data_IF_987188928461
#
_entry.id   IF_987188928461
#
_cell.length_a   1.000
_cell.length_b   1.000
_cell.length_c   1.000
_cell.angle_alpha   90.00
_cell.angle_beta   90.00
_cell.angle_gamma   90.00
#
_symmetry.space_group_name_H-M   'P 1'
#
loop_
_entity.id
_entity.type
_entity.pdbx_description
1 polymer ?
#
# COMPACT_ATOMS: atom_id res chain seq x y z
N UNK A 1 -7.75 14.57 3.02
CA UNK A 1 -6.99 13.22 3.60
C UNK A 1 -5.37 13.26 3.05
N UNK A 2 -4.98 14.16 3.17
CA UNK A 2 -3.74 14.36 2.63
C UNK A 2 -1.90 14.18 3.45
N UNK A 3 -2.40 13.26 4.70
CA UNK A 3 -1.63 12.78 5.51
C UNK A 3 -0.92 11.48 5.80
N UNK A 4 -1.70 10.53 4.95
CA UNK A 4 -1.24 9.10 4.90
C UNK A 4 0.21 9.42 4.95
N UNK A 5 1.21 8.82 5.86
CA UNK A 5 2.94 8.52 5.47
C UNK A 5 3.03 6.83 5.59
N UNK A 6 3.66 6.61 4.56
CA UNK A 6 3.98 5.16 4.56
C UNK A 6 5.71 5.00 4.87
N UNK A 7 5.63 3.85 5.24
CA UNK A 7 7.40 3.65 5.75
C UNK A 7 7.60 2.29 5.20
N UNK A 8 8.47 2.28 3.94
CA UNK A 8 8.89 1.06 3.17
C UNK A 8 9.64 -0.20 3.97
N UNK A 9 8.84 -1.14 4.44
CA UNK A 9 9.84 -1.77 5.16
C UNK A 9 10.58 -2.76 4.48
N UNK A 10 9.48 -3.55 3.22
CA UNK A 10 10.72 -4.73 2.04
C UNK A 10 10.82 -3.53 0.38
N UNK A 11 11.56 -4.20 -0.21
CA UNK A 11 11.37 -4.01 -1.34
C UNK A 11 11.55 -5.61 -2.23
N UNK A 12 10.99 -6.42 -3.13
CA UNK A 12 11.32 -7.25 -3.59
C UNK A 12 11.77 -6.96 -5.35
N UNK A 13 12.52 -7.17 -6.07
CA UNK A 13 12.19 -6.43 -7.53
C UNK A 13 12.52 -7.90 -8.15
N UNK A 14 11.62 -8.53 -9.34
CA UNK A 14 11.52 -9.26 -10.17
C UNK A 14 11.73 -7.89 -11.58
N UNK A 15 11.76 -9.04 -12.74
CA UNK A 15 12.11 -8.79 -13.62
C UNK A 15 10.70 -7.85 -14.60
N UNK A 16 9.89 -8.68 -14.04
CA UNK A 16 8.12 -7.34 -15.04
C UNK A 16 7.67 -6.54 -13.81
N UNK A 17 7.88 -7.30 -12.50
CA UNK A 17 6.85 -6.80 -11.18
C UNK A 17 7.82 -6.41 -9.83
N UNK A 18 7.58 -5.15 -9.47
CA UNK A 18 8.08 -4.90 -8.18
C UNK A 18 7.12 -5.00 -7.09
N UNK A 19 7.62 -5.60 -5.65
CA UNK A 19 6.22 -5.87 -4.12
C UNK A 19 7.26 -4.87 -3.58
N UNK A 20 6.42 -4.29 -3.24
CA UNK A 20 7.28 -3.28 -2.14
C UNK A 20 6.15 -3.56 -0.75
N UNK A 21 6.77 -4.48 0.42
CA UNK A 21 5.54 -3.86 1.81
C UNK A 21 6.00 -2.82 2.73
N UNK A 22 4.81 -2.07 2.59
CA UNK A 22 4.65 -0.55 3.99
C UNK A 22 4.02 -0.79 4.82
N UNK A 23 4.21 0.07 5.98
CA UNK A 23 3.85 0.25 6.94
C UNK A 23 3.24 1.85 6.98
N UNK A 24 1.58 1.61 7.31
CA UNK A 24 1.01 2.88 7.41
C UNK A 24 0.98 3.65 8.85
N UNK A 25 2.15 5.11 9.18
CA UNK A 25 2.52 5.16 9.88
C UNK A 25 1.33 5.93 11.16
N UNK A 26 0.31 5.74 10.10
CA UNK A 26 -1.10 6.31 10.64
C UNK A 26 -1.23 5.18 12.37
N UNK A 27 -1.80 3.99 11.68
CA UNK A 27 -2.13 3.18 12.43
C UNK A 27 -1.08 1.72 12.62
N UNK A 28 -0.48 1.96 12.23
CA UNK A 28 0.74 0.67 11.67
C UNK A 28 0.09 -0.44 10.85
N UNK A 29 -0.83 -0.30 10.30
CA UNK A 29 -0.73 -1.61 9.42
C UNK A 29 -0.16 -1.77 8.08
N UNK A 30 -0.01 -2.93 8.50
CA UNK A 30 1.38 -3.58 7.29
C UNK A 30 0.84 -4.41 5.73
N UNK A 31 1.03 -4.19 4.83
CA UNK A 31 0.48 -4.55 3.58
C UNK A 31 1.91 -4.23 2.44
N UNK A 32 1.06 -5.18 1.53
CA UNK A 32 1.95 -5.37 0.28
C UNK A 32 1.19 -4.57 -1.04
N UNK A 33 1.47 -4.18 -1.76
CA UNK A 33 1.50 -3.92 -3.23
C UNK A 33 2.42 -4.49 -4.10
N UNK A 34 2.01 -4.95 -5.19
CA UNK A 34 2.58 -5.15 -6.43
C UNK A 34 2.32 -3.78 -7.47
N UNK A 35 3.42 -3.75 -8.32
CA UNK A 35 3.50 -2.72 -9.24
C UNK A 35 4.60 -3.13 -10.61
N UNK A 36 4.23 -2.78 -11.71
CA UNK A 36 5.04 -3.10 -13.09
C UNK A 36 6.59 -2.65 -12.49
N UNK A 37 7.84 -3.40 -12.63
CA UNK A 37 9.27 -2.74 -12.21
C UNK A 37 9.34 -1.44 -13.08
N UNK A 38 8.73 -0.92 -14.54
CA UNK A 38 9.14 -0.05 -15.09
C UNK A 38 7.97 1.12 -14.82
N UNK A 39 7.49 1.06 -13.42
CA UNK A 39 6.83 1.80 -12.62
C UNK A 39 7.58 2.74 -11.89
N UNK A 40 8.84 2.22 -11.05
CA UNK A 40 9.36 2.64 -9.89
C UNK A 40 9.93 3.81 -9.71
N UNK A 41 10.11 4.02 -11.30
CA UNK A 41 10.81 5.64 -11.26
C UNK A 41 9.85 6.80 -10.66
N UNK A 42 8.89 6.16 -11.15
CA UNK A 42 7.64 7.25 -10.77
C UNK A 42 7.53 7.41 -8.87
N UNK A 43 7.60 8.33 -8.51
CA UNK A 43 7.19 8.38 -6.70
C UNK A 43 6.19 8.74 -6.58
N UNK A 44 4.99 9.57 -7.87
CA UNK A 44 4.03 10.12 -7.66
C UNK A 44 2.58 8.31 -7.89
N UNK A 45 3.35 8.09 -8.54
CA UNK A 45 2.75 6.57 -9.05
C UNK A 45 2.62 5.40 -7.83
N UNK A 46 4.19 5.22 -6.77
CA UNK A 46 4.20 4.48 -5.72
C UNK A 46 3.41 5.00 -5.18
N UNK A 47 3.07 6.85 -4.86
CA UNK A 47 2.14 6.96 -3.47
C UNK A 47 1.48 6.86 -3.61
N UNK A 48 0.72 7.00 -4.85
CA UNK A 48 -0.96 6.84 -5.24
C UNK A 48 -1.16 5.43 -4.61
N UNK A 49 -0.38 3.96 -5.68
CA UNK A 49 -0.80 2.68 -5.37
C UNK A 49 -0.65 2.63 -3.98
N UNK A 50 0.59 3.07 -3.20
CA UNK A 50 0.09 2.71 -1.42
C UNK A 50 -0.72 3.29 -0.79
N UNK A 51 -1.72 4.51 -1.15
CA UNK A 51 -2.71 5.61 -0.79
C UNK A 51 -3.84 4.37 -1.27
N UNK A 52 -4.15 4.06 -2.29
CA UNK A 52 -5.32 2.62 -2.76
C UNK A 52 -5.38 1.63 -1.75
N UNK A 53 -4.10 1.47 -2.44
CA UNK A 53 -4.03 -0.19 -1.60
C UNK A 53 -4.46 -0.16 -0.16
N UNK A 54 -3.67 0.64 0.77
CA UNK A 54 -4.11 1.06 1.99
C UNK A 54 -6.00 1.71 2.23
N UNK A 55 -6.21 2.36 1.25
CA UNK A 55 -7.91 2.76 1.31
C UNK A 55 -8.61 1.65 1.18
N UNK A 56 -7.93 0.34 0.25
CA UNK A 56 -8.81 -0.26 0.22
C UNK A 56 -8.89 -1.46 1.43
N UNK A 57 -8.06 -1.58 1.82
CA UNK A 57 -7.58 -2.53 3.02
C UNK A 57 -8.25 -2.25 4.35
N UNK A 58 -8.61 -0.81 4.63
CA UNK A 58 -8.90 -0.25 5.84
C UNK A 58 -10.24 -0.36 5.26
N UNK A 59 -11.09 0.01 3.72
CA UNK A 59 -12.72 0.36 4.01
C UNK A 59 -12.84 -0.78 3.49
N UNK A 60 -12.01 -2.07 3.43
CA UNK A 60 -12.83 -4.06 3.81
C UNK A 60 -12.63 -4.31 5.32
N UNK A 61 -12.27 -2.74 6.27
CA UNK A 61 -12.78 -3.27 7.26
C UNK A 61 -15.17 -3.40 7.84
N UNK A 62 -15.18 -3.93 6.67
CA UNK A 62 -16.28 -4.72 7.59
C UNK A 62 -16.22 -5.91 8.97
N UNK A 63 -15.84 -5.34 9.63
CA UNK A 63 -15.84 -6.04 11.35
C UNK A 63 -16.62 -6.82 10.90
N UNK A 64 -15.96 -8.62 11.46
CA UNK A 64 -16.82 -9.72 11.55
C UNK A 64 -17.93 -9.35 12.27
N UNK A 65 -18.57 -8.14 13.14
CA UNK A 65 -19.51 -8.00 13.91
C UNK A 65 -20.67 -7.23 13.41
N UNK A 66 -20.40 -6.42 12.48
CA UNK A 66 -21.62 -5.71 11.61
C UNK A 66 -22.56 -6.89 10.56
N UNK A 67 -23.56 -7.51 10.94
CA UNK A 67 -24.35 -8.33 10.15
C UNK A 67 -25.28 -7.28 10.56
N UNK A 68 -25.57 -6.35 9.13
CA UNK A 68 -27.04 -5.61 9.36
C UNK A 68 -27.97 -6.75 9.03
#
# INVERSE_FOLDING_TARGET
>A
MDHLKFKILHITRHSDVTCITAECLKDGEVFEISMLTLSMGDRDFIRNTLKDRYLETVGKDIKEEEII
#
